data_IF_225113271229
#
_entry.id   IF_225113271229
#
_cell.length_a   1.000
_cell.length_b   1.000
_cell.length_c   1.000
_cell.angle_alpha   90.00
_cell.angle_beta   90.00
_cell.angle_gamma   90.00
#
_symmetry.space_group_name_H-M   'P 1'
#
loop_
_entity.id
_entity.type
_entity.pdbx_description
1 polymer ?
#
# COMPACT_ATOMS: atom_id res chain seq x y z
N UNK A 1 44.52 -13.48 -12.28
CA UNK A 1 44.55 -13.43 -10.17
C UNK A 1 43.87 -11.61 -10.74
N UNK A 2 42.84 -11.68 -11.06
CA UNK A 2 42.21 -10.32 -11.57
C UNK A 2 41.88 -9.49 -9.95
N UNK A 3 42.24 -8.57 -10.12
CA UNK A 3 41.89 -7.94 -8.45
C UNK A 3 40.52 -7.12 -8.76
N UNK A 4 39.96 -7.25 -7.70
CA UNK A 4 38.75 -6.90 -7.76
C UNK A 4 38.93 -5.11 -7.36
N UNK A 5 38.79 -4.91 -8.23
CA UNK A 5 38.34 -3.03 -7.82
C UNK A 5 38.04 -2.73 -6.75
N UNK A 6 38.95 -1.75 -6.05
CA UNK A 6 38.69 -0.71 -5.04
C UNK A 6 37.33 -0.43 -5.06
N UNK A 7 37.00 -0.12 -3.54
CA UNK A 7 35.62 0.36 -2.89
C UNK A 7 35.72 2.09 -3.84
N UNK A 8 36.09 2.67 -4.04
CA UNK A 8 36.49 4.00 -4.53
C UNK A 8 36.01 3.80 -6.20
N UNK A 9 36.67 2.95 -6.74
CA UNK A 9 36.56 2.67 -8.16
C UNK A 9 35.26 2.24 -8.53
N UNK A 10 34.55 1.56 -8.02
CA UNK A 10 33.49 1.02 -7.50
C UNK A 10 32.19 2.49 -7.61
N UNK A 11 32.46 3.52 -6.79
CA UNK A 11 32.04 4.44 -6.65
C UNK A 11 31.93 5.45 -8.34
N UNK A 12 33.13 5.62 -8.42
CA UNK A 12 33.57 6.54 -9.76
C UNK A 12 32.71 5.73 -11.21
N UNK A 13 32.18 4.79 -10.77
CA UNK A 13 31.72 3.83 -12.25
C UNK A 13 30.20 4.16 -12.01
N UNK A 14 29.89 4.89 -10.83
CA UNK A 14 28.24 5.13 -10.35
C UNK A 14 27.83 6.60 -10.26
N UNK A 15 28.96 7.13 -10.50
CA UNK A 15 28.79 8.71 -10.22
C UNK A 15 28.59 9.11 -11.73
N UNK A 16 29.60 8.39 -12.80
CA UNK A 16 29.12 8.50 -14.21
C UNK A 16 27.77 8.39 -14.83
N UNK A 17 27.44 7.12 -14.72
CA UNK A 17 26.10 7.02 -14.70
C UNK A 17 24.92 8.00 -14.37
N UNK A 18 25.06 8.77 -12.86
CA UNK A 18 23.99 9.60 -12.81
C UNK A 18 24.32 10.98 -13.31
N UNK A 19 24.90 10.97 -13.69
CA UNK A 19 24.99 12.47 -14.74
C UNK A 19 23.70 12.92 -15.49
N UNK A 20 22.82 11.74 -16.29
CA UNK A 20 22.19 11.92 -17.59
C UNK A 20 20.65 11.78 -16.84
N UNK A 21 20.78 11.76 -14.97
CA UNK A 21 19.36 12.01 -14.76
C UNK A 21 18.76 13.15 -13.67
N UNK A 22 19.73 14.03 -13.91
CA UNK A 22 19.38 15.53 -13.09
C UNK A 22 18.52 16.43 -13.82
N UNK A 23 17.21 15.58 -13.82
CA UNK A 23 15.80 16.89 -14.46
C UNK A 23 15.87 17.54 -13.12
N UNK A 24 16.52 18.99 -13.69
CA UNK A 24 16.19 20.14 -12.96
C UNK A 24 15.16 20.72 -11.68
N UNK A 25 15.31 20.36 -10.09
CA UNK A 25 14.27 20.05 -9.69
C UNK A 25 13.76 21.28 -9.31
N UNK A 26 13.76 22.75 -9.97
CA UNK A 26 13.29 23.85 -9.57
C UNK A 26 12.15 24.47 -10.61
N UNK A 27 11.29 23.92 -11.24
CA UNK A 27 10.46 24.31 -12.33
C UNK A 27 8.85 24.38 -11.46
N UNK A 28 8.83 24.09 -10.07
CA UNK A 28 7.30 24.20 -10.02
C UNK A 28 6.79 25.33 -9.81
N UNK A 29 6.29 25.94 -10.79
CA UNK A 29 5.44 27.01 -10.30
C UNK A 29 3.96 26.74 -9.15
N UNK A 30 3.92 28.46 -8.79
CA UNK A 30 2.85 28.29 -7.18
C UNK A 30 1.61 29.20 -7.96
N UNK A 31 0.66 28.30 -8.45
CA UNK A 31 -0.31 29.40 -8.68
C UNK A 31 -1.42 28.73 -7.54
N UNK A 32 -1.92 29.28 -6.22
CA UNK A 32 -3.05 29.38 -5.74
C UNK A 32 -2.71 27.90 -5.17
N UNK A 33 -2.07 28.32 -4.48
CA UNK A 33 -2.00 27.05 -3.18
C UNK A 33 -2.06 25.15 -3.53
N UNK A 34 -1.15 24.94 -4.37
CA UNK A 34 -1.85 24.11 -5.31
C UNK A 34 0.22 23.50 -5.76
N UNK A 35 0.77 22.45 -5.67
CA UNK A 35 2.00 22.15 -6.28
C UNK A 35 1.55 20.88 -7.27
N UNK A 36 1.70 21.92 -8.55
CA UNK A 36 1.70 21.24 -9.84
C UNK A 36 2.83 20.30 -10.63
N UNK A 37 2.84 19.16 -10.21
CA UNK A 37 4.12 18.23 -10.95
C UNK A 37 3.63 18.03 -12.50
N UNK A 38 4.77 18.01 -13.63
CA UNK A 38 4.32 17.77 -14.96
C UNK A 38 4.70 15.91 -14.95
N UNK A 39 3.48 15.48 -14.52
CA UNK A 39 3.23 14.06 -14.72
C UNK A 39 1.59 13.78 -14.87
N UNK A 40 0.81 14.29 -14.81
CA UNK A 40 -0.12 13.97 -14.87
C UNK A 40 -1.02 14.62 -15.88
N UNK A 41 -0.73 14.33 -17.36
CA UNK A 41 -1.29 14.55 -18.04
C UNK A 41 -1.20 12.93 -19.43
N UNK A 42 -1.68 12.16 -18.52
CA UNK A 42 -2.78 11.39 -19.57
C UNK A 42 -3.70 10.71 -19.65
N UNK A 43 -4.80 11.08 -19.20
CA UNK A 43 -6.24 10.25 -20.08
C UNK A 43 -7.41 10.88 -19.15
N UNK A 44 -7.62 12.12 -19.13
CA UNK A 44 -9.21 12.41 -18.87
C UNK A 44 -10.33 12.81 -20.13
N UNK A 45 -11.09 11.82 -20.40
CA UNK A 45 -12.23 12.08 -21.49
C UNK A 45 -13.37 11.29 -20.64
N UNK A 46 -14.34 12.06 -20.14
CA UNK A 46 -15.65 11.85 -19.34
C UNK A 46 -16.00 11.80 -18.23
N UNK A 47 -15.80 13.25 -17.47
CA UNK A 47 -16.62 13.62 -16.08
C UNK A 47 -17.80 14.26 -16.82
N UNK A 48 -18.42 14.05 -17.13
CA UNK A 48 -19.79 14.32 -16.98
C UNK A 48 -20.62 14.51 -15.91
N UNK A 49 -20.23 15.51 -14.95
CA UNK A 49 -21.25 16.10 -14.69
C UNK A 49 -22.33 15.41 -13.80
N UNK A 50 -22.02 14.25 -12.73
CA UNK A 50 -23.08 13.82 -11.76
C UNK A 50 -22.67 14.60 -10.66
N UNK A 51 -22.11 15.38 -9.96
CA UNK A 51 -22.15 15.89 -8.90
C UNK A 51 -23.41 16.57 -8.40
N UNK A 52 -23.67 16.07 -7.31
CA UNK A 52 -24.75 17.07 -6.51
C UNK A 52 -26.01 16.22 -5.90
N UNK A 53 -26.29 15.42 -5.34
CA UNK A 53 -27.11 15.45 -4.00
C UNK A 53 -26.76 14.58 -2.66
N UNK A 54 -26.00 15.42 -2.09
CA UNK A 54 -26.19 14.86 -0.48
C UNK A 54 -27.62 15.24 -0.02
N UNK A 55 -28.01 13.87 0.78
CA UNK A 55 -28.86 14.42 2.12
C UNK A 55 -28.61 14.93 2.88
N UNK A 56 -28.90 15.84 3.19
CA UNK A 56 -28.93 16.87 4.94
C UNK A 56 -27.76 16.37 5.85
N UNK A 57 -26.78 16.98 5.96
CA UNK A 57 -25.92 17.35 6.66
C UNK A 57 -26.41 18.49 8.01
N UNK A 58 -27.68 18.27 8.56
CA UNK A 58 -27.74 18.78 10.04
C UNK A 58 -27.61 18.03 11.22
N UNK A 59 -26.82 18.50 11.90
CA UNK A 59 -26.35 18.29 13.15
C UNK A 59 -26.11 16.70 13.26
N UNK A 60 -25.05 16.12 12.95
CA UNK A 60 -24.45 14.99 13.43
C UNK A 60 -22.94 15.19 13.98
N UNK A 61 -22.90 15.45 15.25
CA UNK A 61 -21.44 15.95 15.36
C UNK A 61 -20.33 14.98 15.12
N UNK A 62 -19.34 14.95 13.78
CA UNK A 62 -18.14 14.03 13.78
C UNK A 62 -17.34 13.74 15.06
N UNK A 63 -17.55 12.77 15.66
CA UNK A 63 -16.98 12.97 16.47
C UNK A 63 -15.76 11.76 16.06
N UNK A 64 -14.73 13.05 16.12
CA UNK A 64 -13.44 12.36 15.51
C UNK A 64 -13.04 10.86 15.88
N UNK A 65 -12.91 10.36 15.57
CA UNK A 65 -12.69 8.46 16.48
C UNK A 65 -11.37 8.74 17.20
N UNK A 66 -11.85 9.15 18.75
CA UNK A 66 -11.27 9.28 19.58
C UNK A 66 -9.93 8.79 20.01
N UNK A 67 -9.19 9.20 19.20
CA UNK A 67 -7.24 8.77 19.79
C UNK A 67 -7.83 8.98 21.22
N UNK A 68 -7.77 8.11 21.86
CA UNK A 68 -7.90 8.05 23.61
C UNK A 68 -6.03 7.99 23.71
N UNK A 69 -6.18 9.63 24.28
CA UNK A 69 -5.23 9.62 24.95
C UNK A 69 -4.82 9.10 26.19
N UNK A 70 -4.12 7.50 25.53
CA UNK A 70 -3.40 7.05 26.66
C UNK A 70 -2.20 7.64 27.48
N UNK A 71 -2.61 7.55 28.62
CA UNK A 71 -1.23 7.57 29.31
C UNK A 71 -0.03 6.98 28.54
N UNK A 72 0.96 7.54 28.53
CA UNK A 72 2.26 6.65 27.97
C UNK A 72 2.51 5.67 28.81
N UNK A 73 2.33 4.06 28.97
CA UNK A 73 2.41 2.86 29.19
C UNK A 73 3.85 3.54 30.37
N UNK A 74 3.51 3.62 31.58
CA UNK A 74 4.97 3.81 32.52
C UNK A 74 5.87 3.18 32.21
N UNK A 75 7.01 3.96 32.32
CA UNK A 75 8.65 3.33 31.63
C UNK A 75 8.84 2.03 31.89
N UNK A 76 8.74 1.47 33.14
CA UNK A 76 9.12 -0.02 33.41
C UNK A 76 8.49 -1.30 32.19
N UNK A 77 7.92 -1.00 31.14
CA UNK A 77 7.34 -2.34 30.70
C UNK A 77 7.45 -2.06 29.20
N UNK A 78 7.94 -0.63 28.93
CA UNK A 78 7.67 -0.19 27.73
C UNK A 78 8.02 -1.39 26.58
N UNK A 79 9.19 -1.88 26.35
CA UNK A 79 9.71 -2.45 25.53
C UNK A 79 9.04 -3.71 25.30
N UNK A 80 8.72 -4.90 26.16
CA UNK A 80 8.12 -5.96 26.59
C UNK A 80 6.48 -5.60 25.44
N UNK A 81 5.95 -4.20 25.76
CA UNK A 81 4.72 -3.79 25.05
C UNK A 81 4.52 -3.37 23.97
N UNK A 82 5.68 -2.71 23.51
CA UNK A 82 5.86 -2.82 22.15
C UNK A 82 6.36 -3.87 21.12
N UNK A 83 7.09 -4.48 21.43
CA UNK A 83 8.21 -6.16 20.58
C UNK A 83 6.49 -6.83 20.62
N UNK A 84 5.40 -7.03 21.39
CA UNK A 84 4.42 -7.82 21.65
C UNK A 84 3.02 -7.26 20.25
N UNK A 85 2.97 -5.95 20.43
CA UNK A 85 2.30 -4.82 19.02
C UNK A 85 2.91 -5.44 17.88
N UNK A 86 4.25 -5.49 17.83
CA UNK A 86 4.89 -5.39 16.39
C UNK A 86 4.88 -6.82 15.90
N UNK A 87 4.85 -7.75 16.94
CA UNK A 87 4.71 -9.38 16.40
C UNK A 87 3.26 -9.77 16.35
N UNK A 88 2.11 -8.78 16.59
CA UNK A 88 1.19 -8.95 16.47
C UNK A 88 0.51 -8.58 15.06
N UNK A 89 1.22 -7.13 14.87
CA UNK A 89 1.30 -6.63 13.46
C UNK A 89 1.59 -6.93 11.94
N UNK A 90 2.96 -8.06 12.46
CA UNK A 90 3.71 -8.58 11.72
C UNK A 90 2.98 -10.08 11.03
N UNK A 91 2.30 -10.97 12.04
CA UNK A 91 1.60 -11.28 12.07
C UNK A 91 0.10 -11.62 10.94
N UNK A 92 0.16 -10.52 11.46
CA UNK A 92 -1.67 -9.99 10.60
C UNK A 92 -1.12 -9.00 9.08
N UNK A 93 0.34 -8.96 9.09
CA UNK A 93 0.49 -8.65 7.38
C UNK A 93 0.42 -10.52 6.61
N UNK A 94 1.23 -11.25 7.19
CA UNK A 94 1.66 -12.19 7.21
C UNK A 94 0.03 -13.07 6.64
N UNK A 95 -0.64 -13.24 7.46
CA UNK A 95 -2.03 -13.76 7.11
C UNK A 95 -3.13 -12.89 5.80
N UNK A 96 -2.56 -11.90 5.74
CA UNK A 96 -2.66 -10.91 4.30
C UNK A 96 -2.04 -11.21 3.56
N UNK A 97 -0.90 -11.59 3.55
CA UNK A 97 -0.03 -12.33 2.25
C UNK A 97 -0.63 -13.80 2.06
N UNK A 98 -0.26 -14.62 3.03
CA UNK A 98 -1.68 -15.44 2.55
C UNK A 98 -2.43 -15.18 1.78
N UNK A 99 -3.54 -14.75 2.20
CA UNK A 99 -4.95 -14.52 1.50
C UNK A 99 -4.32 -13.99 0.14
N UNK A 100 -3.44 -13.27 -0.19
CA UNK A 100 -2.97 -12.62 -1.55
C UNK A 100 -2.69 -13.49 -2.44
N UNK A 101 -1.98 -14.77 -1.84
CA UNK A 101 -1.34 -15.54 -2.66
C UNK A 101 -2.21 -16.44 -3.15
N UNK A 102 -3.57 -17.18 -2.41
CA UNK A 102 -4.46 -17.63 -2.91
C UNK A 102 -5.23 -17.11 -3.36
N UNK A 103 -5.43 -15.56 -3.77
CA UNK A 103 -6.20 -15.04 -4.72
C UNK A 103 -5.53 -14.86 -6.20
N UNK A 104 -4.48 -14.91 -6.18
CA UNK A 104 -3.48 -14.85 -7.66
C UNK A 104 -3.52 -16.24 -8.15
N UNK A 105 -3.69 -17.39 -7.45
CA UNK A 105 -3.43 -18.83 -7.39
C UNK A 105 -5.33 -18.73 -8.27
N UNK A 106 -6.17 -18.63 -7.42
CA UNK A 106 -7.49 -18.29 -7.98
C UNK A 106 -7.81 -17.82 -9.10
N UNK A 107 -7.36 -16.44 -9.38
CA UNK A 107 -7.21 -15.91 -10.90
C UNK A 107 -6.65 -16.90 -11.72
N UNK A 108 -5.43 -17.78 -11.60
CA UNK A 108 -5.06 -18.18 -12.50
C UNK A 108 -6.09 -19.31 -13.05
N UNK A 109 -6.56 -19.76 -11.90
CA UNK A 109 -7.42 -21.10 -12.37
C UNK A 109 -8.38 -21.24 -13.20
N UNK A 110 -9.42 -19.21 -12.65
CA UNK A 110 -10.73 -18.82 -13.14
C UNK A 110 -10.09 -18.85 -14.63
N UNK A 111 -8.65 -18.16 -15.48
CA UNK A 111 -8.31 -17.46 -16.73
C UNK A 111 -7.99 -19.46 -17.44
N UNK A 112 -7.58 -19.84 -16.80
CA UNK A 112 -7.24 -21.53 -17.45
C UNK A 112 -8.34 -22.30 -17.53
N UNK A 113 -9.79 -22.13 -16.72
CA UNK A 113 -10.79 -23.28 -17.12
C UNK A 113 -12.26 -22.54 -17.57
N UNK A 114 -11.76 -21.20 -17.72
CA UNK A 114 -12.80 -20.22 -18.69
C UNK A 114 -14.24 -20.64 -17.73
N UNK A 115 -15.16 -20.80 -18.60
CA UNK A 115 -16.49 -21.36 -18.21
C UNK A 115 -16.40 -22.34 -16.69
N UNK A 116 -15.66 -23.04 -16.67
CA UNK A 116 -15.72 -24.02 -16.05
C UNK A 116 -15.25 -23.84 -14.79
N UNK A 117 -15.12 -22.92 -14.29
CA UNK A 117 -14.44 -22.61 -12.95
C UNK A 117 -15.20 -22.75 -11.70
N UNK A 118 -16.76 -23.07 -11.37
CA UNK A 118 -17.25 -23.37 -10.52
C UNK A 118 -17.10 -24.75 -9.81
N UNK A 119 -16.29 -25.26 -11.01
CA UNK A 119 -16.58 -26.63 -9.97
C UNK A 119 -14.97 -27.11 -9.84
N UNK A 120 -14.61 -26.63 -11.15
CA UNK A 120 -12.92 -27.03 -11.16
C UNK A 120 -12.07 -25.63 -9.82
N UNK A 121 -12.71 -24.55 -9.46
CA UNK A 121 -11.87 -23.72 -9.01
C UNK A 121 -12.43 -23.56 -7.46
N UNK A 122 -13.22 -24.36 -7.07
CA UNK A 122 -15.07 -24.27 -6.23
C UNK A 122 -13.79 -24.13 -4.66
N UNK A 123 -13.03 -25.40 -4.50
CA UNK A 123 -12.29 -25.68 -3.35
C UNK A 123 -10.83 -24.32 -3.12
N UNK A 124 -10.82 -23.34 -3.79
CA UNK A 124 -9.35 -22.46 -3.79
C UNK A 124 -10.27 -21.52 -3.43
N UNK A 125 -11.67 -21.53 -4.11
CA UNK A 125 -12.54 -20.36 -3.38
C UNK A 125 -13.12 -20.38 -2.27
N UNK A 126 -12.96 -21.50 -2.05
CA UNK A 126 -13.72 -21.97 -0.27
C UNK A 126 -12.72 -20.98 0.60
N UNK A 127 -10.78 -21.79 0.29
CA UNK A 127 -10.31 -21.52 0.80
C UNK A 127 -9.81 -20.27 0.77
N UNK A 128 -10.07 -19.42 -0.34
CA UNK A 128 -9.75 -18.22 -0.34
C UNK A 128 -10.96 -17.16 0.78
N UNK A 129 -12.49 -17.73 0.63
CA UNK A 129 -13.39 -17.12 1.82
C UNK A 129 -13.14 -17.52 3.45
N UNK A 130 -12.11 -18.28 3.97
CA UNK A 130 -11.92 -18.75 5.13
C UNK A 130 -10.85 -17.79 5.67
N UNK A 131 -9.60 -17.27 4.70
CA UNK A 131 -8.57 -16.48 4.86
C UNK A 131 -9.09 -14.98 5.17
N UNK A 132 -10.34 -14.49 4.19
CA UNK A 132 -10.62 -13.13 3.88
C UNK A 132 -10.98 -12.85 5.84
N UNK A 133 -11.46 -13.86 6.75
CA UNK A 133 -11.93 -13.60 8.13
C UNK A 133 -11.09 -12.92 8.87
N UNK A 134 -9.89 -13.89 8.53
CA UNK A 134 -8.45 -13.43 9.20
C UNK A 134 -7.35 -12.63 8.35
N UNK A 135 -7.45 -12.20 7.25
CA UNK A 135 -6.79 -11.18 6.95
C UNK A 135 -6.74 -9.83 7.06
N UNK A 136 -7.53 -9.38 8.16
CA UNK A 136 -8.29 -8.21 8.22
C UNK A 136 -6.74 -7.76 9.27
N UNK A 137 -6.36 -6.62 9.07
CA UNK A 137 -5.12 -6.01 10.19
C UNK A 137 -5.72 -5.28 10.73
N UNK A 138 -5.85 -5.33 12.02
CA UNK A 138 -5.86 -4.42 13.14
C UNK A 138 -5.34 -4.10 13.86
N UNK A 139 -4.99 -2.65 13.65
CA UNK A 139 -3.51 -1.59 14.10
C UNK A 139 -4.20 -0.76 15.46
#
# INVERSE_FOLDING_TARGET
MDKLPSAEEMRALLTTHTSLFTLDHDSCSLVRHRTICPIDTHLAINRTSHRLRHPNLSSGTYLPKTSHRLLPPTASNHTETLSQREEKVRESWVRTMEARIVREELQKCHKAEGVNHYQACSDLAKKYHSLLADAKIND
#
